data_IF_118591325294
#
_entry.id   IF_118591325294
#
_cell.length_a   1.000
_cell.length_b   1.000
_cell.length_c   1.000
_cell.angle_alpha   90.00
_cell.angle_beta   90.00
_cell.angle_gamma   90.00
#
_symmetry.space_group_name_H-M   'P 1'
#
loop_
_entity.id
_entity.type
_entity.pdbx_description
1 polymer ?
#
# COMPACT_ATOMS: atom_id res chain seq x y z
N UNK A 1 20.25 -10.16 35.00
CA UNK A 1 20.83 -10.29 32.85
C UNK A 1 21.11 -9.03 32.80
N UNK A 2 22.11 -9.20 32.20
CA UNK A 2 22.86 -7.97 31.69
C UNK A 2 22.21 -6.93 30.46
N UNK A 3 22.09 -5.95 30.69
CA UNK A 3 21.71 -5.01 29.88
C UNK A 3 21.56 -5.33 27.82
N UNK A 4 22.41 -6.13 27.89
CA UNK A 4 22.99 -6.19 26.29
C UNK A 4 22.35 -7.91 26.30
N UNK A 5 22.39 -8.65 27.21
CA UNK A 5 21.23 -9.79 26.96
C UNK A 5 19.78 -9.62 26.97
N UNK A 6 19.20 -8.88 27.87
CA UNK A 6 17.91 -8.44 27.73
C UNK A 6 17.42 -7.78 26.15
N UNK A 7 18.25 -7.20 25.72
CA UNK A 7 18.06 -6.34 24.30
C UNK A 7 18.28 -7.61 23.24
N UNK A 8 19.08 -8.17 23.10
CA UNK A 8 19.00 -9.22 21.98
C UNK A 8 17.74 -10.50 22.10
N UNK A 9 17.40 -10.77 23.22
CA UNK A 9 15.76 -12.00 23.79
C UNK A 9 14.66 -10.98 24.19
N UNK A 10 14.86 -9.79 23.54
CA UNK A 10 13.25 -9.54 24.31
C UNK A 10 12.64 -9.63 23.04
N UNK A 11 11.19 -9.82 23.29
CA UNK A 11 10.21 -10.65 21.90
C UNK A 11 10.26 -9.03 21.59
N UNK A 12 9.82 -8.55 20.12
CA UNK A 12 9.88 -6.99 19.36
C UNK A 12 8.70 -7.47 18.77
N UNK A 13 7.95 -8.28 18.30
CA UNK A 13 6.95 -8.81 17.57
C UNK A 13 5.77 -6.88 17.18
N UNK A 14 6.03 -6.96 18.89
CA UNK A 14 4.07 -5.52 18.73
C UNK A 14 5.23 -4.24 18.70
N UNK A 15 6.44 -4.14 18.92
CA UNK A 15 7.03 -2.98 18.64
C UNK A 15 7.51 -2.89 17.30
N UNK A 16 8.09 -3.93 16.40
CA UNK A 16 8.34 -3.83 15.14
C UNK A 16 6.72 -3.32 14.48
N UNK A 17 5.78 -3.85 14.87
CA UNK A 17 4.10 -3.76 14.25
C UNK A 17 4.01 -1.91 14.41
N UNK A 18 4.50 -1.79 15.32
CA UNK A 18 3.51 -0.39 16.15
C UNK A 18 4.66 1.09 15.03
N UNK A 19 6.23 0.41 14.79
CA UNK A 19 6.53 1.59 14.14
C UNK A 19 6.21 1.40 12.58
N UNK A 20 5.83 -0.03 12.20
CA UNK A 20 5.42 -0.46 10.33
C UNK A 20 4.36 0.72 10.47
N UNK A 21 3.46 0.34 11.31
CA UNK A 21 2.14 1.41 11.17
C UNK A 21 2.40 2.50 11.55
N UNK A 22 3.48 3.48 12.59
CA UNK A 22 3.82 4.74 12.34
C UNK A 22 4.50 5.39 10.75
N UNK A 23 5.43 4.23 10.40
CA UNK A 23 5.69 4.99 9.41
C UNK A 23 4.96 4.44 8.08
N UNK A 24 3.58 4.03 8.23
CA UNK A 24 2.93 3.92 7.04
C UNK A 24 1.65 5.15 7.13
N UNK A 25 1.09 5.22 8.27
CA UNK A 25 1.13 6.75 8.63
C UNK A 25 1.39 7.89 8.69
N UNK A 26 2.98 8.12 8.57
CA UNK A 26 3.35 9.63 8.01
C UNK A 26 3.90 9.16 6.98
N UNK A 27 3.86 8.25 5.97
CA UNK A 27 3.63 8.34 4.26
C UNK A 27 2.77 9.01 3.92
N UNK A 28 1.34 8.30 4.65
CA UNK A 28 -0.05 8.83 4.18
C UNK A 28 -0.07 10.09 4.68
N UNK A 29 0.31 10.59 5.55
CA UNK A 29 0.13 12.38 5.58
C UNK A 29 0.91 13.21 4.82
N UNK A 30 2.08 12.58 4.10
CA UNK A 30 2.77 13.42 2.86
C UNK A 30 1.76 13.05 1.70
N UNK A 31 1.23 12.07 1.87
CA UNK A 31 0.89 11.63 0.61
C UNK A 31 -0.53 12.66 0.80
N UNK A 32 -1.45 12.98 1.61
CA UNK A 32 -1.97 14.02 1.68
C UNK A 32 -2.11 15.45 1.35
N UNK A 33 -0.88 15.72 1.94
CA UNK A 33 -0.30 16.96 1.52
C UNK A 33 0.20 17.23 0.08
N UNK A 34 0.23 16.74 -0.62
CA UNK A 34 0.39 16.27 -1.97
C UNK A 34 -0.80 16.37 -2.94
N UNK A 35 -1.43 15.03 -3.11
CA UNK A 35 -2.46 14.77 -3.51
C UNK A 35 -4.09 15.83 -3.47
N UNK A 36 -4.13 15.62 -1.48
CA UNK A 36 -5.32 16.44 -1.71
C UNK A 36 -5.87 15.54 -0.71
N UNK A 37 -7.22 15.29 -0.15
CA UNK A 37 -7.80 14.84 0.82
C UNK A 37 -9.09 14.81 0.05
N UNK A 38 -9.26 15.53 -0.63
CA UNK A 38 -10.78 16.24 -1.70
C UNK A 38 -11.51 16.70 -0.56
N UNK A 39 -12.69 17.35 -1.35
CA UNK A 39 -13.53 18.17 -0.07
C UNK A 39 -14.18 17.39 0.98
N UNK A 40 -14.95 18.68 1.99
CA UNK A 40 -15.36 18.16 3.52
C UNK A 40 -16.53 17.09 2.77
N UNK A 41 -17.08 15.81 3.07
CA UNK A 41 -18.40 15.48 2.95
C UNK A 41 -19.61 16.19 3.42
N UNK A 42 -20.67 16.47 2.56
CA UNK A 42 -21.55 17.49 2.34
C UNK A 42 -21.74 18.91 1.81
N UNK A 43 -20.51 19.00 1.49
CA UNK A 43 -20.13 20.77 0.27
C UNK A 43 -20.51 20.53 -1.16
N UNK A 44 -20.79 21.75 -1.21
CA UNK A 44 -21.23 21.37 -2.69
C UNK A 44 -20.06 20.93 -3.55
N UNK A 45 -18.55 21.21 -3.17
CA UNK A 45 -17.72 20.23 -3.82
C UNK A 45 -17.93 19.09 -3.63
N UNK A 46 -18.02 18.64 -2.71
CA UNK A 46 -18.08 16.89 -2.46
C UNK A 46 -19.29 16.56 -3.51
N UNK A 47 -20.54 16.93 -3.22
CA UNK A 47 -22.06 16.76 -3.71
C UNK A 47 -21.16 16.24 -5.74
N UNK A 48 -20.87 17.56 -5.90
CA UNK A 48 -20.20 17.06 -7.18
C UNK A 48 -19.62 16.28 -7.99
N UNK A 49 -18.65 15.80 -6.75
CA UNK A 49 -17.35 14.86 -7.32
C UNK A 49 -18.01 13.66 -6.96
N UNK A 50 -19.66 13.13 -6.43
CA UNK A 50 -19.73 11.69 -5.92
C UNK A 50 -20.32 11.22 -7.19
N UNK A 51 -20.50 11.78 -8.41
CA UNK A 51 -21.04 11.01 -9.35
C UNK A 51 -20.29 10.46 -10.66
N UNK A 52 -18.70 10.87 -10.26
CA UNK A 52 -17.65 10.92 -10.66
C UNK A 52 -16.88 10.06 -10.73
N UNK A 53 -15.83 9.37 -11.74
CA UNK A 53 -14.23 8.79 -10.90
C UNK A 53 -13.58 9.32 -10.17
N UNK A 54 -13.60 10.52 -9.87
CA UNK A 54 -11.99 11.70 -9.27
C UNK A 54 -12.22 11.13 -7.76
N UNK A 55 -13.40 10.70 -6.54
CA UNK A 55 -13.19 10.05 -5.50
C UNK A 55 -11.69 8.82 -5.52
N UNK A 56 -12.42 8.14 -6.51
CA UNK A 56 -11.44 6.50 -7.20
C UNK A 56 -10.07 7.23 -7.26
N UNK A 57 -10.16 7.79 -8.61
CA UNK A 57 -8.39 8.47 -9.01
C UNK A 57 -7.76 8.72 -7.97
N UNK A 58 -8.35 9.77 -6.92
CA UNK A 58 -7.84 10.33 -5.87
C UNK A 58 -7.38 9.23 -4.97
N UNK A 59 -8.42 8.14 -4.21
CA UNK A 59 -7.75 7.18 -3.84
C UNK A 59 -6.62 6.61 -4.44
N UNK A 60 -6.50 5.95 -5.73
CA UNK A 60 -5.78 5.48 -6.36
C UNK A 60 -4.33 5.97 -6.29
N UNK A 61 -4.43 7.10 -6.23
CA UNK A 61 -2.99 8.31 -6.66
C UNK A 61 -2.54 8.33 -5.19
N UNK A 62 -3.32 8.76 -3.73
CA UNK A 62 -2.89 8.58 -2.73
C UNK A 62 -2.40 7.03 -2.62
N UNK A 63 -2.63 5.89 -2.24
CA UNK A 63 -2.06 4.65 -2.61
C UNK A 63 -0.45 4.96 -3.18
N UNK A 64 -0.71 4.89 -4.49
CA UNK A 64 0.63 5.14 -5.22
C UNK A 64 1.77 5.63 -5.12
N UNK A 65 1.46 7.47 -3.98
CA UNK A 65 2.01 8.23 -3.87
C UNK A 65 2.62 7.52 -2.51
N UNK A 66 1.68 6.83 -1.47
CA UNK A 66 2.18 6.48 -0.19
C UNK A 66 3.47 4.92 -0.50
N UNK A 67 2.90 4.55 -1.07
CA UNK A 67 4.24 3.46 -2.16
C UNK A 67 5.21 4.15 -2.46
N UNK A 68 5.16 5.26 -3.19
CA UNK A 68 6.61 5.89 -3.52
C UNK A 68 7.31 6.67 -2.16
N UNK A 69 6.65 7.29 -1.44
CA UNK A 69 7.28 7.41 -0.13
C UNK A 69 7.90 6.51 0.96
N UNK A 70 7.04 5.24 0.79
CA UNK A 70 7.48 4.36 1.99
C UNK A 70 8.78 3.69 0.95
N UNK A 71 8.83 3.08 0.01
CA UNK A 71 10.15 2.91 -0.84
C UNK A 71 11.42 3.80 -0.24
N UNK A 72 10.47 5.17 -0.70
CA UNK A 72 12.26 5.95 -0.48
C UNK A 72 12.68 6.41 0.86
N UNK A 73 11.78 5.84 1.79
CA UNK A 73 12.26 6.09 3.18
C UNK A 73 13.00 4.11 3.41
N UNK A 74 13.14 3.42 2.44
CA UNK A 74 13.88 2.39 2.78
C UNK A 74 12.64 1.19 3.16
N UNK A 75 11.81 1.25 3.15
CA UNK A 75 10.69 0.68 3.40
C UNK A 75 10.04 -0.45 2.44
N UNK A 76 9.70 -1.74 2.87
CA UNK A 76 8.96 -3.15 1.96
C UNK A 76 8.23 -2.26 0.94
N UNK A 77 6.91 -1.94 1.95
CA UNK A 77 5.64 -1.33 1.08
C UNK A 77 4.75 -2.33 0.74
N UNK A 78 4.69 -3.29 1.60
CA UNK A 78 3.80 -4.76 1.41
C UNK A 78 2.67 -4.56 1.56
N UNK A 79 2.41 -3.60 2.43
CA UNK A 79 1.02 -3.15 3.53
C UNK A 79 0.01 -2.23 1.95
N UNK A 80 1.00 -1.38 1.96
CA UNK A 80 0.36 -0.72 0.78
C UNK A 80 -0.08 -1.77 -0.59
N UNK A 81 0.78 -2.41 -1.33
CA UNK A 81 0.97 -3.09 -2.51
C UNK A 81 -0.35 -3.70 -2.25
N UNK A 82 -0.63 -4.70 -1.33
CA UNK A 82 -1.99 -5.69 -0.39
C UNK A 82 -3.05 -4.87 -0.78
N UNK A 83 -3.36 -2.69 -0.40
CA UNK A 83 -4.69 -2.20 -0.40
C UNK A 83 -4.64 -2.00 -2.06
N UNK A 84 -3.28 -1.97 -2.78
CA UNK A 84 -3.52 -1.61 -4.04
C UNK A 84 -3.75 -3.11 -4.94
N UNK A 85 -3.77 -3.84 -4.89
CA UNK A 85 -3.99 -5.24 -5.23
C UNK A 85 -5.23 -5.28 -5.18
N UNK A 86 -5.90 -5.25 -3.79
CA UNK A 86 -7.35 -5.68 -3.86
C UNK A 86 -7.88 -4.23 -4.53
N UNK A 87 -7.50 -3.24 -4.60
CA UNK A 87 -8.07 -1.79 -5.49
C UNK A 87 -8.22 -2.15 -7.09
N UNK A 88 -7.50 -3.03 -7.74
CA UNK A 88 -7.38 -3.61 -8.79
C UNK A 88 -6.37 -2.78 -9.13
N UNK A 89 -5.11 -2.46 -8.77
CA UNK A 89 -3.91 -1.80 -9.33
C UNK A 89 -3.29 -2.90 -10.05
N UNK A 90 -2.75 -3.13 -11.56
CA UNK A 90 -1.85 -3.63 -12.40
C UNK A 90 -0.40 -3.76 -11.60
N UNK A 91 0.06 -4.65 -11.39
CA UNK A 91 1.65 -5.02 -11.53
C UNK A 91 1.94 -3.80 -12.72
N UNK A 92 1.91 -3.42 -13.33
CA UNK A 92 2.40 -2.87 -14.67
C UNK A 92 2.51 -1.19 -13.70
N UNK A 93 0.94 -0.93 -12.95
CA UNK A 93 1.09 0.58 -12.87
C UNK A 93 1.69 0.43 -10.97
N UNK A 94 1.94 -0.57 -10.07
CA UNK A 94 2.59 -0.44 -9.25
C UNK A 94 3.87 -0.06 -9.66
N UNK A 95 4.57 -1.00 -10.59
CA UNK A 95 6.09 -1.44 -10.94
C UNK A 95 6.64 0.44 -11.07
N UNK A 96 5.72 0.74 -12.28
CA UNK A 96 5.66 2.21 -12.53
C UNK A 96 5.97 3.20 -11.26
N UNK A 97 5.02 3.66 -10.22
CA UNK A 97 5.39 4.05 -8.89
C UNK A 97 6.44 3.36 -8.00
N UNK A 98 6.78 2.49 -8.04
CA UNK A 98 7.98 1.94 -7.47
C UNK A 98 9.27 2.02 -8.31
N UNK A 99 9.38 2.48 -9.55
CA UNK A 99 10.40 2.93 -10.81
C UNK A 99 10.92 1.61 -10.31
N UNK A 100 9.92 0.65 -11.12
CA UNK A 100 10.17 -0.28 -11.65
C UNK A 100 9.72 -1.22 -12.69
N UNK A 101 10.31 -2.22 -13.11
CA UNK A 101 9.07 -3.15 -14.34
C UNK A 101 8.09 -4.14 -13.39
N UNK A 102 7.28 -4.02 -14.33
CA UNK A 102 5.77 -5.43 -14.21
C UNK A 102 6.55 -6.62 -13.63
N UNK A 103 7.51 -7.25 -14.15
CA UNK A 103 7.93 -8.24 -13.88
C UNK A 103 8.67 -8.34 -12.35
N UNK A 104 9.53 -7.30 -12.53
CA UNK A 104 10.67 -7.23 -10.98
C UNK A 104 9.51 -6.87 -9.69
N UNK A 105 8.68 -6.04 -10.23
CA UNK A 105 7.07 -5.62 -8.91
C UNK A 105 6.62 -6.82 -8.71
N UNK A 106 6.08 -7.62 -9.58
CA UNK A 106 5.77 -9.36 -9.37
C UNK A 106 6.64 -10.14 -8.69
N UNK A 107 7.93 -9.87 -9.24
CA UNK A 107 9.28 -10.88 -8.47
C UNK A 107 8.89 -10.53 -6.79
N UNK A 108 9.03 -9.49 -6.79
CA UNK A 108 9.15 -8.52 -5.60
C UNK A 108 8.13 -8.89 -4.70
N UNK A 109 6.91 -8.91 -5.19
CA UNK A 109 5.58 -8.93 -4.12
C UNK A 109 4.77 -9.90 -4.19
N UNK A 110 4.36 -10.57 -5.28
CA UNK A 110 3.21 -11.55 -5.95
C UNK A 110 3.39 -12.20 -5.13
N UNK A 111 4.62 -13.62 -4.58
CA UNK A 111 4.15 -14.58 -3.68
C UNK A 111 3.60 -14.40 -2.89
N UNK A 112 3.97 -13.14 -1.76
CA UNK A 112 3.42 -12.49 -0.43
C UNK A 112 2.11 -11.84 -0.18
N UNK A 113 1.83 -11.34 -1.68
CA UNK A 113 0.40 -10.77 -1.96
C UNK A 113 -0.37 -11.69 -2.10
N UNK A 114 -0.18 -13.16 -2.89
CA UNK A 114 -1.20 -13.80 -3.23
C UNK A 114 -0.98 -14.56 -1.84
N UNK A 115 -0.39 -14.97 -1.53
CA UNK A 115 -0.79 -15.69 0.17
C UNK A 115 -1.33 -15.24 1.19
N UNK A 116 -1.64 -13.68 1.42
CA UNK A 116 -2.20 -12.80 2.13
C UNK A 116 -3.57 -12.36 1.64
N UNK A 117 -3.56 -12.46 0.25
CA UNK A 117 -5.21 -12.02 0.03
C UNK A 117 -5.81 -13.44 -0.51
N UNK A 118 -5.47 -14.70 -0.48
CA UNK A 118 -5.68 -15.70 -0.64
C UNK A 118 -5.23 -16.63 0.13
N UNK A 119 -5.11 -16.67 1.29
CA UNK A 119 -4.44 -17.42 2.54
C UNK A 119 -5.19 -19.13 2.46
N UNK A 120 -6.26 -19.91 1.76
CA UNK A 120 -6.86 -20.83 1.66
C UNK A 120 -6.98 -21.18 0.15
N UNK A 121 -6.22 -20.40 -0.32
CA UNK A 121 -5.82 -21.36 -1.94
C UNK A 121 -7.30 -21.41 -2.72
N UNK A 122 -8.38 -20.75 -2.64
CA UNK A 122 -9.89 -20.40 -3.04
C UNK A 122 -9.59 -19.53 -4.16
N UNK A 123 -8.82 -18.60 -4.92
CA UNK A 123 -8.71 -17.72 -5.98
C UNK A 123 -8.54 -16.41 -4.93
N UNK A 124 -7.92 -15.39 -5.68
CA UNK A 124 -7.75 -14.09 -5.42
C UNK A 124 -9.52 -13.60 -5.67
N UNK A 125 -9.65 -12.26 -4.99
CA UNK A 125 -10.93 -11.61 -5.11
C UNK A 125 -10.89 -11.11 -6.20
N UNK A 126 -12.03 -11.28 -7.07
CA UNK A 126 -12.05 -10.56 -8.38
C UNK A 126 -11.85 -9.26 -8.75
N UNK A 127 -11.95 -8.22 -7.89
CA UNK A 127 -10.53 -6.87 -7.93
C UNK A 127 -9.73 -6.69 -8.20
N UNK A 128 -9.16 -8.11 -8.17
CA UNK A 128 -7.18 -7.97 -7.85
C UNK A 128 -7.22 -8.33 -9.72
N UNK A 129 -6.69 -7.27 -10.22
CA UNK A 129 -6.45 -8.01 -11.92
C UNK A 129 -5.39 -8.70 -11.96
N UNK A 130 -6.23 -9.85 -12.93
CA UNK A 130 -5.74 -10.91 -13.44
C UNK A 130 -4.05 -10.22 -14.50
N UNK A 131 -2.78 -9.91 -14.08
CA UNK A 131 -2.23 -9.47 -14.72
C UNK A 131 -0.62 -10.01 -14.32
N UNK A 132 -0.18 -11.11 -13.97
CA UNK A 132 0.51 -11.75 -13.26
C UNK A 132 1.42 -11.88 -14.95
N UNK A 133 2.65 -11.89 -14.66
CA UNK A 133 3.63 -12.01 -16.08
C UNK A 133 3.41 -13.48 -16.51
N UNK A 134 3.51 -13.48 -17.93
CA UNK A 134 3.29 -14.68 -18.58
C UNK A 134 5.70 -15.25 -18.27
#
# INVERSE_FOLDING_TARGET
MELVERAVSADIDAAARAVITAAAAEASRHADEIIGTGPLPGTAEWDAEQGTDIPDQRTLAWHLLSLRIQLAAGLDGIETVLGLRFQGATWATIGRAAGMTRQSAHERWGSRTTALLDPMGTGLPKTVADDDPS
#
